data_IF_917868435791
#
_entry.id   IF_917868435791
#
_cell.length_a   1.000
_cell.length_b   1.000
_cell.length_c   1.000
_cell.angle_alpha   90.00
_cell.angle_beta   90.00
_cell.angle_gamma   90.00
#
_symmetry.space_group_name_H-M   'P 1'
#
loop_
_entity.id
_entity.type
_entity.pdbx_description
1 polymer ?
#
# COMPACT_ATOMS: atom_id res chain seq x y z
N UNK A 1 20.97 10.92 9.96
CA UNK A 1 20.22 10.07 8.74
C UNK A 1 18.74 10.02 8.71
N UNK A 2 17.75 10.42 7.93
CA UNK A 2 16.77 9.95 7.98
C UNK A 2 16.11 8.70 8.16
N UNK A 3 15.21 8.22 8.64
CA UNK A 3 14.35 6.90 8.89
C UNK A 3 13.05 6.98 7.98
N UNK A 4 12.88 6.05 7.29
CA UNK A 4 11.97 5.85 6.31
C UNK A 4 10.82 4.46 7.42
N UNK A 5 9.61 4.89 7.43
CA UNK A 5 9.00 3.63 8.04
C UNK A 5 7.66 3.88 6.78
N UNK A 6 7.33 2.46 6.68
CA UNK A 6 5.87 2.23 5.38
C UNK A 6 5.22 1.50 5.92
N UNK A 7 3.69 1.68 6.08
CA UNK A 7 2.66 0.92 6.38
C UNK A 7 2.36 0.05 5.62
N UNK A 8 1.66 -0.92 5.93
CA UNK A 8 1.45 -2.20 5.21
C UNK A 8 0.37 -2.00 3.95
N UNK A 9 0.51 -2.69 2.87
CA UNK A 9 -0.48 -2.04 1.61
C UNK A 9 -1.69 -2.90 2.10
N UNK A 10 -2.90 -2.41 1.55
CA UNK A 10 -3.98 -3.69 1.50
C UNK A 10 -3.95 -4.54 0.97
N UNK A 11 -3.10 -5.77 0.91
CA UNK A 11 -3.13 -7.04 0.74
C UNK A 11 -4.35 -8.14 0.86
N UNK A 12 -5.14 -7.78 1.40
CA UNK A 12 -6.67 -8.37 1.57
C UNK A 12 -6.98 -7.79 0.51
N UNK A 13 -7.23 -7.28 -0.67
CA UNK A 13 -7.11 -6.60 -2.22
C UNK A 13 -5.97 -6.94 -3.17
N UNK A 14 -5.67 -7.98 -2.65
CA UNK A 14 -4.81 -9.13 -3.58
C UNK A 14 -5.14 -9.63 -4.04
N UNK A 15 -4.72 -10.50 -5.81
CA UNK A 15 -5.54 -11.59 -6.35
C UNK A 15 -5.68 -13.01 -5.83
N UNK A 16 -4.40 -13.34 -4.71
CA UNK A 16 -4.49 -14.18 -3.74
C UNK A 16 -5.24 -14.20 -2.69
N UNK A 17 -5.55 -12.96 -1.91
CA UNK A 17 -6.41 -12.55 -0.82
C UNK A 17 -7.98 -13.02 -1.49
N UNK A 18 -8.34 -12.54 -2.21
CA UNK A 18 -9.59 -12.47 -3.31
C UNK A 18 -10.00 -14.54 -3.58
N UNK A 19 -9.06 -14.59 -4.23
CA UNK A 19 -9.23 -16.30 -4.81
C UNK A 19 -9.30 -16.67 -3.71
N UNK A 20 -9.07 -16.58 -2.27
CA UNK A 20 -9.15 -17.40 -1.51
C UNK A 20 -10.48 -17.92 -0.49
N UNK A 21 -11.01 -16.77 -1.22
CA UNK A 21 -12.49 -16.81 -0.33
C UNK A 21 -12.56 -16.24 1.03
N UNK A 22 -11.01 -15.57 1.91
CA UNK A 22 -11.34 -15.76 2.67
C UNK A 22 -12.04 -14.88 3.51
N UNK A 23 -12.23 -15.29 4.66
CA UNK A 23 -13.69 -14.50 4.99
C UNK A 23 -12.84 -13.31 5.06
N UNK A 24 -12.80 -11.88 4.27
CA UNK A 24 -12.43 -10.72 3.95
C UNK A 24 -11.66 -9.75 5.16
N UNK A 25 -12.57 -9.83 6.34
CA UNK A 25 -11.87 -9.27 7.47
C UNK A 25 -10.74 -10.16 8.43
N UNK A 26 -10.43 -11.04 7.80
CA UNK A 26 -9.59 -11.37 8.65
C UNK A 26 -7.84 -11.19 8.52
N UNK A 27 -7.76 -10.64 7.20
CA UNK A 27 -6.73 -10.41 6.60
C UNK A 27 -6.42 -8.17 6.75
N UNK A 28 -7.61 -7.84 6.26
CA UNK A 28 -7.80 -6.57 6.78
C UNK A 28 -7.87 -5.92 7.79
N UNK A 29 -8.26 -6.64 8.68
CA UNK A 29 -7.93 -6.43 10.45
C UNK A 29 -6.62 -6.62 10.61
N UNK A 30 -6.27 -7.65 10.51
CA UNK A 30 -4.58 -7.92 10.46
C UNK A 30 -3.82 -6.41 9.83
N UNK A 31 -4.03 -6.26 9.15
CA UNK A 31 -3.33 -5.21 8.37
C UNK A 31 -3.57 -3.77 8.91
N UNK A 32 -4.97 -3.20 9.41
CA UNK A 32 -5.45 -2.51 10.03
C UNK A 32 -4.90 -2.80 11.59
N UNK A 33 -4.44 -3.57 12.17
CA UNK A 33 -4.74 -3.15 13.83
C UNK A 33 -2.47 -2.85 13.64
N UNK A 34 -1.85 -3.69 12.26
CA UNK A 34 -0.52 -3.53 12.26
C UNK A 34 -0.02 -1.72 12.29
N UNK A 35 -1.08 -1.43 10.99
CA UNK A 35 -1.15 0.18 10.27
C UNK A 35 -1.05 0.76 11.66
N UNK A 36 -1.96 0.73 12.15
CA UNK A 36 -2.68 1.58 13.55
C UNK A 36 -1.60 1.44 14.70
N UNK A 37 -0.80 0.38 14.84
CA UNK A 37 0.57 0.04 16.03
C UNK A 37 1.62 1.00 15.24
N UNK A 38 1.68 0.78 14.36
CA UNK A 38 2.91 1.57 13.68
C UNK A 38 2.58 3.00 14.19
N UNK A 39 1.64 3.33 13.13
CA UNK A 39 1.57 4.82 13.52
C UNK A 39 1.65 5.26 14.21
N UNK A 40 1.06 4.69 15.55
CA UNK A 40 0.72 4.94 16.99
C UNK A 40 2.59 5.13 17.80
N UNK A 41 3.13 3.89 16.97
CA UNK A 41 4.62 3.56 17.38
C UNK A 41 5.45 4.80 17.22
N UNK A 42 5.33 5.27 15.68
CA UNK A 42 6.23 6.00 15.43
C UNK A 42 5.88 7.77 15.44
N UNK A 43 4.62 7.76 16.08
CA UNK A 43 3.77 9.28 16.82
C UNK A 43 4.65 9.10 17.75
N UNK A 44 4.50 8.32 18.90
CA UNK A 44 5.15 8.16 19.98
C UNK A 44 6.21 8.84 20.04
N UNK A 45 7.45 7.63 19.37
CA UNK A 45 8.96 7.64 18.93
C UNK A 45 9.70 9.26 18.37
N UNK A 46 8.62 10.23 18.12
CA UNK A 46 9.07 11.53 16.99
C UNK A 46 8.51 12.41 18.11
N UNK A 47 7.76 12.19 19.02
CA UNK A 47 7.58 13.01 20.41
C UNK A 47 8.81 13.17 21.43
N UNK A 48 8.98 11.44 21.39
CA UNK A 48 10.50 11.55 22.38
C UNK A 48 11.77 11.35 21.88
N UNK A 49 11.90 11.60 20.63
CA UNK A 49 13.38 11.68 20.32
C UNK A 49 13.39 12.87 19.19
N UNK A 50 12.86 14.06 19.02
CA UNK A 50 12.77 15.43 18.85
C UNK A 50 13.94 15.66 17.67
N UNK A 51 15.38 15.17 17.94
CA UNK A 51 16.05 15.17 17.46
C UNK A 51 16.22 14.13 15.82
N UNK A 52 15.41 12.68 16.06
CA UNK A 52 15.55 12.06 14.85
C UNK A 52 14.46 12.49 13.69
N UNK A 53 15.42 13.01 12.64
CA UNK A 53 13.91 13.11 10.92
C UNK A 53 13.86 11.51 10.80
N UNK A 54 12.28 11.87 11.03
CA UNK A 54 11.30 10.13 10.32
C UNK A 54 10.66 10.63 9.53
N UNK A 55 10.28 9.84 8.77
CA UNK A 55 9.04 9.90 7.57
C UNK A 55 8.50 8.84 7.72
N UNK A 56 6.65 9.01 7.87
CA UNK A 56 5.84 7.47 7.68
C UNK A 56 5.29 7.88 6.67
N UNK A 57 5.43 7.09 5.53
CA UNK A 57 4.75 6.59 4.51
C UNK A 57 3.75 5.68 4.56
N UNK A 58 2.37 6.07 3.69
CA UNK A 58 1.37 4.80 4.03
C UNK A 58 1.28 4.55 2.39
N UNK A 59 1.95 2.98 2.44
CA UNK A 59 1.69 2.20 1.32
C UNK A 59 0.18 2.04 1.05
N UNK A 60 -0.55 1.69 2.30
CA UNK A 60 -1.80 1.73 2.41
C UNK A 60 -2.82 2.24 1.68
N UNK A 61 -2.60 3.75 2.14
CA UNK A 61 -3.26 5.04 1.23
C UNK A 61 -2.78 4.93 -0.14
N UNK A 62 -1.12 4.68 -0.22
CA UNK A 62 -0.78 5.01 -1.97
C UNK A 62 -1.93 4.17 -2.74
N UNK A 63 -1.98 2.09 -2.16
CA UNK A 63 -2.09 1.10 -3.32
C UNK A 63 -3.59 1.45 -3.17
N UNK A 64 -4.11 1.86 -1.77
CA UNK A 64 -5.95 2.24 -1.47
C UNK A 64 -6.44 2.84 -3.01
N UNK A 65 -5.95 3.92 -3.24
CA UNK A 65 -6.00 5.22 -3.99
C UNK A 65 -5.79 4.65 -5.13
N UNK A 66 -4.72 4.08 -5.52
CA UNK A 66 -4.42 3.04 -7.26
C UNK A 66 -6.19 2.63 -7.61
N UNK A 67 -6.50 1.29 -6.42
CA UNK A 67 -7.26 0.39 -6.98
C UNK A 67 -8.64 1.25 -6.56
N UNK A 68 -8.98 2.23 -5.83
CA UNK A 68 -9.69 3.11 -6.09
C UNK A 68 -10.46 3.73 -7.10
N UNK A 69 -8.90 4.56 -7.43
CA UNK A 69 -9.45 5.57 -8.94
C UNK A 69 -7.77 5.25 -9.93
N UNK A 70 -8.29 3.74 -10.55
CA UNK A 70 -7.14 3.38 -11.14
C UNK A 70 -7.30 4.11 -12.22
N UNK A 71 -8.04 4.50 -13.10
CA UNK A 71 -8.01 5.55 -14.40
C UNK A 71 -7.44 6.89 -14.14
N UNK A 72 -7.15 7.10 -12.67
CA UNK A 72 -6.16 8.63 -12.52
C UNK A 72 -4.78 8.41 -13.25
N UNK A 73 -4.40 7.14 -13.08
CA UNK A 73 -3.23 6.43 -13.82
C UNK A 73 -3.09 6.16 -15.39
N UNK A 74 -2.05 7.22 -15.75
CA UNK A 74 -1.78 6.74 -17.36
C UNK A 74 -1.35 5.42 -17.28
N UNK A 75 -1.94 4.01 -16.91
CA UNK A 75 -1.35 2.35 -16.87
C UNK A 75 -1.44 2.04 -18.13
N UNK A 76 -0.68 1.57 -18.82
CA UNK A 76 -0.70 0.82 -20.19
C UNK A 76 -1.60 -0.10 -20.35
N UNK A 77 -2.41 -0.47 -21.02
CA UNK A 77 -3.34 -1.62 -21.89
C UNK A 77 -4.22 -1.83 -20.41
N UNK A 78 -4.73 -1.21 -19.33
CA UNK A 78 -5.42 -1.32 -18.43
C UNK A 78 -6.99 -1.46 -18.61
N UNK A 79 -7.31 -2.71 -17.99
CA UNK A 79 -8.70 -2.82 -17.62
C UNK A 79 -9.32 -3.03 -16.32
N UNK A 80 -10.52 -2.96 -15.99
CA UNK A 80 -11.12 -2.87 -14.98
C UNK A 80 -10.99 -3.61 -14.32
N UNK A 81 -10.82 -5.23 -14.55
CA UNK A 81 -10.67 -6.83 -14.34
C UNK A 81 -8.66 -6.51 -13.28
N UNK A 82 -8.08 -5.35 -14.34
CA UNK A 82 -6.63 -5.47 -13.36
C UNK A 82 -6.77 -4.70 -12.01
N UNK A 83 -8.00 -4.63 -11.32
CA UNK A 83 -7.94 -4.09 -10.05
C UNK A 83 -7.81 -5.29 -9.27
N UNK A 84 -8.46 -6.42 -9.73
CA UNK A 84 -8.33 -8.18 -9.09
C UNK A 84 -8.06 -9.09 -9.28
N UNK A 85 -7.16 -9.31 -10.57
CA UNK A 85 -6.85 -9.84 -11.42
C UNK A 85 -4.94 -10.30 -11.65
N UNK A 86 -4.40 -10.80 -11.64
CA UNK A 86 -2.70 -10.81 -11.65
C UNK A 86 -2.39 -11.09 -13.01
N UNK A 87 -1.60 -10.36 -13.75
CA UNK A 87 -0.96 -10.38 -14.62
C UNK A 87 -1.34 -9.06 -15.37
N UNK A 88 -1.96 -8.06 -14.88
CA UNK A 88 -2.53 -7.01 -15.72
C UNK A 88 -1.53 -5.68 -15.40
N UNK A 89 -2.48 -4.44 -15.63
CA UNK A 89 -1.61 -3.00 -15.51
C UNK A 89 -1.01 -3.00 -13.71
N UNK A 90 -1.84 -3.76 -12.56
CA UNK A 90 -1.78 -2.82 -11.23
C UNK A 90 -0.76 -4.52 -10.33
N UNK A 91 -1.63 -5.72 -11.18
CA UNK A 91 -0.76 -7.21 -9.87
C UNK A 91 -0.05 -7.59 -11.18
N UNK A 92 1.38 -7.86 -10.58
CA UNK A 92 2.33 -8.34 -11.30
C UNK A 92 2.27 -10.37 -11.56
N UNK A 93 1.69 -10.36 -10.24
CA UNK A 93 1.23 -11.82 -9.54
C UNK A 93 0.63 -11.56 -8.42
N UNK A 94 -0.22 -12.94 -8.06
CA UNK A 94 -1.02 -13.10 -6.83
C UNK A 94 -0.69 -12.21 -5.50
N UNK A 95 -0.01 -11.27 -5.60
CA UNK A 95 0.73 -10.09 -4.47
C UNK A 95 1.04 -9.26 -4.40
N UNK A 96 2.45 -9.29 -5.33
CA UNK A 96 2.69 -8.24 -5.56
C UNK A 96 2.29 -7.27 -6.91
N UNK A 97 2.46 -5.79 -6.90
CA UNK A 97 2.20 -4.84 -7.49
C UNK A 97 3.63 -4.67 -8.92
N UNK A 98 2.64 -4.09 -9.79
CA UNK A 98 3.93 -3.81 -11.15
C UNK A 98 4.73 -3.26 -10.80
N UNK A 99 5.65 -2.72 -11.59
CA UNK A 99 6.70 -1.51 -11.76
C UNK A 99 6.13 -0.52 -11.86
N UNK A 100 5.27 -0.08 -12.97
CA UNK A 100 4.57 1.32 -12.89
C UNK A 100 3.91 1.40 -11.59
N UNK A 101 2.87 0.74 -10.79
CA UNK A 101 2.43 1.37 -9.41
C UNK A 101 3.53 1.31 -8.50
N UNK A 102 5.01 0.48 -8.42
CA UNK A 102 6.26 1.03 -7.74
C UNK A 102 6.29 2.31 -8.15
N UNK A 103 6.53 2.47 -9.15
CA UNK A 103 6.79 3.97 -9.67
C UNK A 103 5.84 5.41 -9.01
N UNK A 104 4.53 4.88 -9.38
CA UNK A 104 3.62 5.65 -8.72
C UNK A 104 3.80 6.18 -6.75
N UNK A 105 4.27 4.87 -6.38
CA UNK A 105 4.38 5.08 -4.93
C UNK A 105 5.94 5.73 -4.42
N UNK A 106 6.74 5.74 -5.95
CA UNK A 106 8.00 6.38 -5.50
C UNK A 106 7.74 7.78 -5.98
N UNK A 107 6.89 8.02 -6.44
CA UNK A 107 6.70 9.43 -6.71
C UNK A 107 6.49 10.36 -5.62
N UNK A 108 4.73 9.61 -4.82
CA UNK A 108 4.59 10.09 -3.82
C UNK A 108 5.27 9.77 -2.51
N UNK A 109 6.20 9.18 -2.60
CA UNK A 109 7.03 9.14 -1.30
C UNK A 109 8.21 10.33 -1.63
N UNK A 110 8.30 10.53 -2.49
CA UNK A 110 9.47 12.06 -2.96
C UNK A 110 8.26 13.19 -2.63
N UNK A 111 7.23 13.77 -2.88
CA UNK A 111 6.51 14.66 -2.29
C UNK A 111 5.93 14.58 -1.08
N UNK A 112 6.51 13.81 -0.26
CA UNK A 112 6.19 14.05 1.19
C UNK A 112 6.63 15.28 1.98
#
# INVERSE_FOLDING_TARGET
MPGLFIDVPPIDRSPSAIALECEDTTVQARVETWNISLHTGVTVFMRETPQANLMLFSAHTALADILDRPEEYDFTDFTEDDTTDEGGAIWADELHVTNAVHEVMADRMLDM
#
